data_IF_833972938283
#
_entry.id   IF_833972938283
#
_cell.length_a   1.000
_cell.length_b   1.000
_cell.length_c   1.000
_cell.angle_alpha   90.00
_cell.angle_beta   90.00
_cell.angle_gamma   90.00
#
_symmetry.space_group_name_H-M   'P 1'
#
loop_
_entity.id
_entity.type
_entity.pdbx_description
1 polymer ?
#
# COMPACT_ATOMS: atom_id res chain seq x y z
N UNK A 1 23.99 20.25 7.49
CA UNK A 1 22.76 20.18 8.44
C UNK A 1 21.36 20.57 7.53
N UNK A 2 20.88 19.26 7.41
CA UNK A 2 19.04 19.91 6.40
C UNK A 2 18.64 20.87 6.79
N UNK A 3 18.71 22.09 6.13
CA UNK A 3 17.65 23.17 6.54
C UNK A 3 15.92 22.62 6.82
N UNK A 4 15.16 23.44 7.33
CA UNK A 4 14.03 23.18 7.40
C UNK A 4 13.32 23.49 6.35
N UNK A 5 13.75 24.03 5.39
CA UNK A 5 12.96 24.14 4.22
C UNK A 5 13.71 22.97 3.37
N UNK A 6 14.70 22.54 3.41
CA UNK A 6 14.86 21.23 2.51
C UNK A 6 14.24 20.23 2.75
N UNK A 7 13.94 19.98 4.00
CA UNK A 7 12.87 18.99 4.59
C UNK A 7 11.45 19.41 4.55
N UNK A 8 10.63 20.29 3.96
CA UNK A 8 9.39 20.73 3.59
C UNK A 8 9.52 20.18 2.19
N UNK A 9 10.23 21.60 1.10
CA UNK A 9 10.42 20.80 -0.34
C UNK A 9 10.48 19.45 -0.47
N UNK A 10 11.36 18.28 0.23
CA UNK A 10 11.18 16.71 -0.01
C UNK A 10 10.21 16.54 0.23
N UNK A 11 9.27 16.79 1.57
CA UNK A 11 7.94 16.22 1.82
C UNK A 11 6.79 16.42 0.55
N UNK A 12 6.63 18.11 -0.06
CA UNK A 12 5.69 18.51 -0.43
C UNK A 12 6.37 17.89 -2.12
N UNK A 13 7.17 17.85 -2.48
CA UNK A 13 8.15 16.98 -3.57
C UNK A 13 7.56 15.62 -3.93
N UNK A 14 7.44 15.18 -2.90
CA UNK A 14 7.40 13.43 -2.71
C UNK A 14 5.91 13.30 -2.73
N UNK A 15 5.70 13.86 -2.10
CA UNK A 15 4.05 13.94 -1.91
C UNK A 15 3.56 14.42 -3.54
N UNK A 16 3.46 14.95 -4.17
CA UNK A 16 3.33 15.59 -5.76
C UNK A 16 4.02 14.64 -6.59
N UNK A 17 5.23 13.64 -6.14
CA UNK A 17 5.61 12.84 -6.92
C UNK A 17 4.91 11.69 -7.10
N UNK A 18 4.00 11.56 -5.54
CA UNK A 18 3.13 9.79 -5.70
C UNK A 18 1.81 10.11 -6.06
N UNK A 19 1.05 11.68 -5.84
CA UNK A 19 -0.21 11.85 -6.47
C UNK A 19 -0.16 11.99 -8.08
N UNK A 20 1.04 12.38 -8.92
CA UNK A 20 1.28 12.12 -10.33
C UNK A 20 1.46 10.91 -10.75
N UNK A 21 2.24 9.92 -9.81
CA UNK A 21 2.49 8.83 -9.98
C UNK A 21 1.37 7.90 -9.38
N UNK A 22 0.68 8.11 -8.78
CA UNK A 22 -0.77 7.74 -7.90
C UNK A 22 -1.05 6.18 -8.75
N UNK A 23 -1.34 5.82 -9.94
CA UNK A 23 -2.17 5.10 -10.62
C UNK A 23 -0.74 3.96 -11.25
N UNK A 24 0.57 4.31 -11.32
CA UNK A 24 1.75 3.73 -11.40
C UNK A 24 2.27 2.98 -10.14
N UNK A 25 1.95 3.45 -9.36
CA UNK A 25 2.60 2.98 -7.78
C UNK A 25 1.34 1.97 -7.25
N UNK A 26 0.34 2.31 -7.39
CA UNK A 26 -0.68 1.32 -6.97
C UNK A 26 -0.51 -0.14 -7.97
N UNK A 27 -0.68 0.05 -9.11
CA UNK A 27 -0.71 -0.89 -10.29
C UNK A 27 0.59 -2.10 -9.80
N UNK A 28 1.75 -1.20 -9.20
CA UNK A 28 2.98 -1.44 -9.10
C UNK A 28 2.57 -2.18 -8.20
N UNK A 29 2.51 -2.08 -7.11
CA UNK A 29 1.88 -2.34 -5.50
C UNK A 29 0.89 -3.57 -5.39
N UNK A 30 -0.45 -3.44 -5.83
CA UNK A 30 -1.08 -4.11 -5.88
C UNK A 30 -1.24 -5.57 -7.34
N UNK A 31 0.05 -4.95 -8.36
CA UNK A 31 0.25 -6.42 -9.28
C UNK A 31 1.08 -6.88 -8.96
N UNK A 32 1.77 -7.05 -7.34
CA UNK A 32 2.80 -7.29 -7.28
C UNK A 32 2.38 -8.41 -6.53
N UNK A 33 3.10 -10.16 -6.89
CA UNK A 33 2.42 -11.52 -6.55
C UNK A 33 2.98 -11.29 -4.72
N UNK A 34 4.33 -10.67 -4.94
CA UNK A 34 4.73 -10.78 -2.96
C UNK A 34 4.14 -9.64 -2.66
N UNK A 35 3.51 -8.66 -2.63
CA UNK A 35 2.66 -7.31 -1.81
C UNK A 35 1.37 -8.32 -2.00
N UNK A 36 0.50 -8.73 -2.36
CA UNK A 36 -0.81 -10.09 -2.54
C UNK A 36 0.00 -11.07 -1.57
N UNK A 37 0.92 -11.79 -1.31
CA UNK A 37 1.11 -12.75 -0.85
C UNK A 37 0.98 -12.47 1.01
N UNK A 38 1.58 -11.14 0.87
CA UNK A 38 2.10 -10.56 2.47
C UNK A 38 0.49 -9.90 2.99
N UNK A 39 -0.05 -9.39 2.20
CA UNK A 39 -1.65 -9.14 2.54
C UNK A 39 -2.46 -9.93 2.69
N UNK A 40 -2.41 -11.10 2.11
CA UNK A 40 -3.34 -12.17 2.27
C UNK A 40 -2.59 -13.25 3.54
N UNK A 41 -1.81 -13.46 3.39
CA UNK A 41 -0.95 -13.76 4.88
C UNK A 41 -1.15 -13.37 6.16
N UNK A 42 -1.00 -11.55 6.42
CA UNK A 42 -1.43 -11.17 7.52
C UNK A 42 -2.98 -11.09 6.91
N UNK A 43 -3.63 -10.86 6.76
CA UNK A 43 -4.89 -10.53 6.71
C UNK A 43 -5.91 -11.85 7.43
N UNK A 44 -5.00 -13.15 7.05
CA UNK A 44 -6.07 -14.46 7.16
C UNK A 44 -5.28 -15.18 8.81
N UNK A 45 -4.24 -13.99 9.30
CA UNK A 45 -4.06 -14.09 10.86
C UNK A 45 -4.85 -13.48 11.84
N UNK A 46 -5.65 -12.38 11.24
CA UNK A 46 -6.82 -11.88 11.53
C UNK A 46 -8.29 -12.50 11.64
N UNK A 47 -8.69 -13.47 12.59
CA UNK A 47 -9.66 -14.45 13.33
C UNK A 47 -11.02 -13.74 12.15
N UNK A 48 -11.91 -12.48 12.30
CA UNK A 48 -12.40 -11.98 11.56
C UNK A 48 -12.53 -11.79 10.64
N UNK A 49 -11.33 -11.38 9.85
CA UNK A 49 -11.14 -11.13 8.10
C UNK A 49 -11.02 -12.31 7.61
N UNK A 50 -10.46 -13.45 7.95
CA UNK A 50 -10.33 -14.50 7.92
C UNK A 50 -11.79 -15.17 7.35
N UNK A 51 -12.34 -15.41 8.78
CA UNK A 51 -13.89 -15.91 8.39
C UNK A 51 -14.57 -14.81 7.27
N UNK A 52 -14.92 -13.67 7.23
CA UNK A 52 -15.09 -13.01 5.94
C UNK A 52 -14.60 -12.95 4.72
N UNK A 53 -13.36 -13.62 4.86
CA UNK A 53 -12.50 -13.67 3.69
C UNK A 53 -13.66 -15.20 2.75
N UNK A 54 -12.83 -16.16 3.63
CA UNK A 54 -13.18 -17.36 3.81
C UNK A 54 -14.86 -17.32 3.14
N UNK A 55 -16.02 -17.00 3.66
CA UNK A 55 -17.29 -16.87 3.27
C UNK A 55 -17.68 -16.24 2.29
N UNK A 56 -16.80 -15.19 1.91
CA UNK A 56 -16.96 -14.65 0.60
C UNK A 56 -16.31 -15.64 -0.64
N UNK A 57 -15.54 -16.19 -0.47
CA UNK A 57 -14.60 -16.71 -2.18
C UNK A 57 -14.91 -18.05 -2.01
N UNK A 58 -16.40 -18.92 -0.97
CA UNK A 58 -16.96 -20.40 -1.21
C UNK A 58 -17.99 -19.99 -1.30
N UNK A 59 -18.73 -18.75 -1.66
CA UNK A 59 -19.74 -18.56 -1.96
C UNK A 59 -19.99 -18.07 -3.47
#
# INVERSE_FOLDING_TARGET
>A
MLSLLTRIALLFGGIYAVYRYRYRIFNTVFGSPTVRRIFISSSMKIPFIRNRMIHQAFR
#
